data_IF_022175951503
#
_entry.id   IF_022175951503
#
_cell.length_a   1.000
_cell.length_b   1.000
_cell.length_c   1.000
_cell.angle_alpha   90.00
_cell.angle_beta   90.00
_cell.angle_gamma   90.00
#
_symmetry.space_group_name_H-M   'P 1'
#
loop_
_entity.id
_entity.type
_entity.pdbx_description
1 polymer ?
#
# COMPACT_ATOMS: atom_id res chain seq x y z
N UNK A 1 -61.53 -29.05 -14.13
CA UNK A 1 -60.08 -29.74 -14.78
C UNK A 1 -59.75 -30.39 -13.01
N UNK A 2 -58.70 -31.42 -12.90
CA UNK A 2 -58.45 -32.07 -12.00
C UNK A 2 -57.48 -31.30 -10.98
N UNK A 3 -57.73 -30.99 -9.65
CA UNK A 3 -56.67 -30.40 -9.05
C UNK A 3 -55.15 -30.26 -9.48
N UNK A 4 -54.99 -31.54 -9.62
CA UNK A 4 -53.40 -32.20 -10.22
C UNK A 4 -53.41 -31.59 -11.43
N UNK A 5 -54.05 -31.29 -12.13
CA UNK A 5 -53.62 -30.25 -13.49
C UNK A 5 -52.98 -29.39 -13.15
N UNK A 6 -54.02 -28.48 -12.67
CA UNK A 6 -53.51 -26.98 -12.02
C UNK A 6 -52.64 -26.86 -10.82
N UNK A 7 -52.33 -27.65 -10.28
CA UNK A 7 -50.92 -27.81 -9.82
C UNK A 7 -49.50 -27.96 -10.02
N UNK A 8 -49.71 -29.12 -11.42
CA UNK A 8 -48.65 -29.24 -12.80
C UNK A 8 -48.38 -27.75 -13.14
N UNK A 9 -49.77 -27.54 -13.92
CA UNK A 9 -49.49 -26.16 -14.49
C UNK A 9 -48.56 -24.56 -13.44
N UNK A 10 -48.99 -24.51 -12.70
CA UNK A 10 -48.51 -23.59 -11.66
C UNK A 10 -47.40 -24.00 -11.34
N UNK A 11 -46.97 -25.31 -11.05
CA UNK A 11 -45.34 -25.59 -10.39
C UNK A 11 -44.82 -25.72 -12.03
N UNK A 12 -45.12 -25.77 -13.13
CA UNK A 12 -44.30 -25.34 -13.92
C UNK A 12 -44.16 -23.96 -14.29
N UNK A 13 -44.58 -22.62 -13.72
CA UNK A 13 -44.04 -21.49 -14.25
C UNK A 13 -43.53 -20.95 -13.04
N UNK A 14 -44.05 -21.40 -11.72
CA UNK A 14 -43.39 -21.22 -10.59
C UNK A 14 -42.04 -21.27 -10.16
N UNK A 15 -41.92 -22.62 -10.87
CA UNK A 15 -40.92 -23.13 -10.74
C UNK A 15 -39.54 -22.50 -11.11
N UNK A 16 -39.44 -22.42 -12.91
CA UNK A 16 -38.66 -21.77 -13.80
C UNK A 16 -38.34 -20.22 -12.69
N UNK A 17 -39.50 -19.37 -12.40
CA UNK A 17 -39.44 -17.95 -11.92
C UNK A 17 -38.88 -17.86 -10.68
N UNK A 18 -39.39 -18.74 -9.82
CA UNK A 18 -38.60 -18.90 -8.69
C UNK A 18 -36.24 -19.58 -8.86
N UNK A 19 -36.67 -20.09 -9.70
CA UNK A 19 -34.83 -20.32 -10.33
C UNK A 19 -34.23 -19.26 -11.37
N UNK A 20 -34.87 -18.79 -11.86
CA UNK A 20 -34.62 -17.75 -12.33
C UNK A 20 -34.11 -16.43 -11.13
N UNK A 21 -34.89 -16.29 -10.74
CA UNK A 21 -35.27 -15.00 -9.42
C UNK A 21 -33.73 -15.66 -8.79
N UNK A 22 -33.63 -16.90 -8.20
CA UNK A 22 -32.32 -17.33 -7.49
C UNK A 22 -31.39 -17.44 -8.15
N UNK A 23 -30.90 -17.62 -9.62
CA UNK A 23 -30.33 -17.53 -10.10
C UNK A 23 -29.18 -16.34 -10.63
N UNK A 24 -30.34 -15.04 -11.22
CA UNK A 24 -30.26 -13.91 -11.16
C UNK A 24 -29.42 -13.38 -9.72
N UNK A 25 -29.65 -13.63 -8.59
CA UNK A 25 -29.36 -12.79 -6.98
C UNK A 25 -27.99 -13.42 -6.79
N UNK A 26 -27.87 -14.98 -7.10
CA UNK A 26 -26.42 -15.86 -7.30
C UNK A 26 -25.34 -14.93 -8.23
N UNK A 27 -25.71 -15.14 -9.44
CA UNK A 27 -24.86 -13.90 -10.53
C UNK A 27 -24.48 -12.90 -9.89
N UNK A 28 -25.69 -12.01 -9.35
CA UNK A 28 -25.54 -10.72 -8.66
C UNK A 28 -24.15 -10.76 -8.03
N UNK A 29 -24.19 -12.06 -7.02
CA UNK A 29 -23.81 -11.83 -5.44
C UNK A 29 -22.72 -12.17 -6.18
N UNK A 30 -22.11 -13.36 -7.19
CA UNK A 30 -20.95 -14.14 -7.96
C UNK A 30 -19.95 -12.91 -8.22
N UNK A 31 -20.47 -11.91 -9.11
CA UNK A 31 -19.81 -10.75 -10.04
C UNK A 31 -19.96 -9.34 -8.78
N UNK A 32 -20.17 -9.50 -7.72
CA UNK A 32 -19.89 -8.30 -6.90
C UNK A 32 -18.84 -9.21 -6.44
N UNK A 33 -18.85 -10.43 -5.57
CA UNK A 33 -17.17 -10.70 -4.98
C UNK A 33 -16.31 -10.79 -5.89
N UNK A 34 -16.68 -11.24 -7.33
CA UNK A 34 -14.85 -11.29 -8.11
C UNK A 34 -14.80 -9.66 -8.36
N UNK A 35 -15.55 -8.81 -8.57
CA UNK A 35 -15.20 -7.60 -8.42
C UNK A 35 -14.57 -7.00 -7.53
N UNK A 36 -15.00 -6.96 -6.36
CA UNK A 36 -14.01 -6.66 -4.96
C UNK A 36 -12.58 -7.62 -4.76
N UNK A 37 -12.86 -8.87 -5.28
CA UNK A 37 -11.94 -9.57 -5.15
C UNK A 37 -10.52 -8.78 -6.02
N UNK A 38 -10.87 -8.51 -7.20
CA UNK A 38 -9.92 -8.07 -8.35
C UNK A 38 -9.31 -6.60 -7.53
N UNK A 39 -10.07 -5.99 -7.46
CA UNK A 39 -10.12 -4.63 -6.84
C UNK A 39 -9.36 -4.74 -5.57
N UNK A 40 -9.31 -5.63 -4.48
CA UNK A 40 -8.46 -5.95 -3.34
C UNK A 40 -7.18 -6.25 -3.45
N UNK A 41 -6.95 -7.26 -4.24
CA UNK A 41 -5.42 -8.09 -5.06
C UNK A 41 -4.86 -7.07 -5.40
N UNK A 42 -5.37 -6.10 -6.53
CA UNK A 42 -4.90 -4.75 -7.12
C UNK A 42 -3.73 -4.30 -6.06
N UNK A 43 -5.01 -3.55 -5.39
CA UNK A 43 -4.50 -2.46 -4.01
C UNK A 43 -3.88 -3.22 -2.97
N UNK A 44 -3.57 -4.38 -3.06
CA UNK A 44 -2.71 -4.91 -1.65
C UNK A 44 -0.93 -5.14 -2.49
N UNK A 45 -0.96 -5.51 -4.17
CA UNK A 45 0.21 -5.27 -4.53
C UNK A 45 0.87 -4.49 -4.32
N UNK A 46 0.00 -3.04 -4.51
CA UNK A 46 -0.14 -1.84 -5.13
C UNK A 46 0.98 -1.11 -3.12
N UNK A 47 0.04 -2.04 -2.43
CA UNK A 47 0.80 -1.22 -0.47
C UNK A 47 2.36 -2.31 -0.57
N UNK A 48 2.15 -3.66 -1.47
CA UNK A 48 3.15 -3.89 -1.31
C UNK A 48 4.39 -3.37 -1.73
N UNK A 49 4.21 -3.07 -2.98
CA UNK A 49 4.88 -2.17 -3.38
C UNK A 49 5.33 -0.97 -3.22
N UNK A 50 5.06 -0.24 -2.38
CA UNK A 50 5.29 1.01 -1.51
C UNK A 50 6.34 0.25 -0.53
N UNK A 51 6.05 -0.93 0.18
CA UNK A 51 6.58 -0.98 1.85
C UNK A 51 7.78 -1.32 1.22
N UNK A 52 8.12 -2.44 -0.02
CA UNK A 52 9.14 -3.33 -0.60
C UNK A 52 10.12 -2.08 -1.33
N UNK A 53 9.76 -0.86 -2.11
CA UNK A 53 10.41 -0.17 -2.82
C UNK A 53 11.28 0.95 -1.80
N UNK A 54 10.57 1.66 -1.04
CA UNK A 54 11.10 2.34 -0.03
C UNK A 54 12.44 1.67 1.05
N UNK A 55 12.04 0.24 1.47
CA UNK A 55 13.21 -0.14 2.10
C UNK A 55 14.31 -0.54 1.64
N UNK A 56 14.68 -1.41 0.59
CA UNK A 56 15.58 -1.53 -0.58
C UNK A 56 16.17 -0.65 -1.31
N UNK A 57 15.15 0.24 -1.46
CA UNK A 57 16.15 1.74 -1.93
C UNK A 57 16.99 2.47 -0.94
N UNK A 58 16.00 2.70 0.33
CA UNK A 58 16.83 3.23 1.33
C UNK A 58 17.96 2.58 2.04
N UNK A 59 18.48 0.94 2.15
CA UNK A 59 19.13 0.35 2.00
C UNK A 59 20.58 0.45 1.41
N UNK A 60 19.92 0.16 0.30
CA UNK A 60 21.42 0.29 -0.80
C UNK A 60 21.81 1.53 -0.61
N UNK A 61 21.05 2.81 -0.51
CA UNK A 61 21.44 4.42 -0.75
C UNK A 61 22.87 4.22 0.54
N UNK A 62 22.43 3.54 1.60
CA UNK A 62 23.01 4.11 3.03
C UNK A 62 24.49 3.02 2.94
N UNK A 63 24.23 1.97 2.25
CA UNK A 63 25.71 0.82 1.98
C UNK A 63 26.42 1.24 1.35
N UNK A 64 26.06 1.51 0.00
CA UNK A 64 26.47 1.59 -1.31
C UNK A 64 27.07 3.41 -1.40
N UNK A 65 26.31 3.89 -1.70
CA UNK A 65 25.84 5.33 -2.51
C UNK A 65 26.87 6.65 -1.29
N UNK A 66 26.00 6.02 -0.46
CA UNK A 66 26.49 6.79 1.07
C UNK A 66 27.75 6.88 1.51
N UNK A 67 28.38 5.49 1.77
CA UNK A 67 29.37 5.15 2.22
C UNK A 67 30.65 5.65 0.78
N UNK A 68 30.63 5.06 -0.31
CA UNK A 68 31.12 5.90 -1.72
C UNK A 68 31.44 7.45 -1.36
N UNK A 69 30.28 7.88 -1.74
CA UNK A 69 30.24 9.37 -1.42
C UNK A 69 31.32 10.26 -0.86
N UNK A 70 30.97 9.69 1.02
CA UNK A 70 31.93 9.78 2.24
C UNK A 70 33.00 9.56 2.15
N UNK A 71 33.64 8.67 1.56
CA UNK A 71 35.12 8.02 0.87
C UNK A 71 35.69 8.92 -0.13
N UNK A 72 34.89 9.28 -0.85
CA UNK A 72 35.63 10.42 -1.66
C UNK A 72 35.48 11.50 -1.29
N UNK A 73 34.62 12.57 -0.50
CA UNK A 73 34.79 13.18 0.41
C UNK A 73 35.95 13.19 0.85
N UNK A 74 36.15 12.33 1.82
CA UNK A 74 37.35 11.89 2.94
C UNK A 74 38.79 12.34 1.85
N UNK A 75 38.56 11.78 1.07
CA UNK A 75 39.78 11.57 -0.03
C UNK A 75 40.43 12.20 -1.09
N UNK A 76 39.31 13.16 -1.20
CA UNK A 76 39.80 13.78 -2.56
C UNK A 76 40.75 15.08 -2.41
N UNK A 77 41.86 15.04 -2.77
CA UNK A 77 42.86 16.58 -3.33
C UNK A 77 41.85 18.00 -3.35
N UNK A 78 42.47 18.84 -2.75
CA UNK A 78 42.22 19.97 -3.35
C UNK A 78 40.46 20.51 -3.12
N UNK A 79 40.41 21.85 -2.67
CA UNK A 79 38.93 22.09 -2.60
C UNK A 79 37.79 21.50 -3.54
N UNK A 80 37.50 20.33 -3.95
CA UNK A 80 36.83 20.06 -4.83
C UNK A 80 35.45 19.94 -4.24
N UNK A 81 34.56 20.68 -4.36
CA UNK A 81 33.09 20.54 -4.15
C UNK A 81 32.69 19.19 -4.77
N UNK A 82 33.08 18.95 -5.82
CA UNK A 82 31.98 17.81 -6.80
C UNK A 82 31.74 16.62 -5.72
N UNK A 83 32.36 15.68 -5.06
CA UNK A 83 31.73 14.81 -4.10
C UNK A 83 30.45 15.04 -3.77
N UNK A 84 30.12 16.47 -2.78
CA UNK A 84 29.19 16.69 -1.59
C UNK A 84 28.54 17.61 -2.55
N UNK A 85 28.42 18.11 -4.22
CA UNK A 85 27.46 18.14 -4.93
C UNK A 85 27.06 16.53 -5.76
N UNK A 86 27.87 15.89 -5.83
CA UNK A 86 26.83 14.05 -6.15
C UNK A 86 26.09 13.68 -4.97
N UNK A 87 26.99 13.86 -3.86
CA UNK A 87 25.96 13.00 -2.62
C UNK A 87 24.39 13.53 -2.37
N UNK A 88 24.86 15.24 -2.80
CA UNK A 88 23.66 15.85 -2.71
C UNK A 88 22.94 15.37 -3.95
N UNK A 89 22.72 15.16 -5.19
CA UNK A 89 22.17 14.15 -6.17
C UNK A 89 21.84 13.15 -5.73
N UNK A 90 22.09 12.44 -5.47
CA UNK A 90 21.62 11.00 -4.62
C UNK A 90 20.67 11.09 -3.78
N UNK A 91 21.29 12.04 -3.09
CA UNK A 91 20.00 12.21 -1.89
C UNK A 91 18.74 12.61 -2.54
N UNK A 92 19.20 13.59 -3.32
CA UNK A 92 17.48 14.04 -4.18
C UNK A 92 17.01 13.10 -4.94
N UNK A 93 17.72 11.85 -5.74
CA UNK A 93 17.17 10.71 -6.39
C UNK A 93 16.59 10.00 -5.76
N UNK A 94 17.46 9.35 -4.70
CA UNK A 94 16.61 8.60 -3.52
C UNK A 94 15.01 9.14 -2.88
N UNK A 95 15.24 10.55 -3.06
CA UNK A 95 13.67 11.34 -2.19
C UNK A 95 12.61 11.25 -3.44
N UNK A 96 13.01 11.11 -4.95
CA UNK A 96 12.43 11.15 -5.69
C UNK A 96 11.77 9.74 -6.42
N UNK A 97 12.73 8.50 -6.40
CA UNK A 97 12.57 7.14 -6.22
C UNK A 97 11.57 6.82 -5.07
N UNK A 98 11.40 7.25 -3.89
CA UNK A 98 10.64 6.23 -2.78
C UNK A 98 9.44 6.96 -3.26
N UNK A 99 9.43 8.52 -3.75
CA UNK A 99 7.95 9.18 -3.64
C UNK A 99 7.32 9.01 -4.52
N UNK A 100 7.77 8.78 -5.86
CA UNK A 100 6.76 7.94 -7.16
C UNK A 100 6.44 6.70 -7.34
N UNK A 101 6.62 5.83 -6.64
CA UNK A 101 5.76 4.53 -6.42
C UNK A 101 4.39 5.10 -5.40
N UNK A 102 5.20 5.58 -4.29
CA UNK A 102 3.80 6.18 -3.71
C UNK A 102 2.89 7.08 -4.08
N UNK A 103 3.18 7.92 -4.90
CA UNK A 103 2.06 8.59 -5.78
C UNK A 103 1.78 7.61 -6.85
N UNK A 104 1.78 7.07 -7.32
CA UNK A 104 1.25 5.71 -8.24
C UNK A 104 0.42 5.03 -7.53
N UNK A 105 0.95 4.48 -6.38
CA UNK A 105 -0.26 3.28 -5.30
C UNK A 105 -1.17 4.51 -5.20
N UNK A 106 -0.83 5.47 -4.63
CA UNK A 106 -1.89 6.43 -4.18
C UNK A 106 -3.45 6.69 -5.49
N UNK A 107 -2.67 6.79 -6.56
CA UNK A 107 -3.70 7.08 -7.39
C UNK A 107 -4.62 5.86 -8.17
N UNK A 108 -4.13 4.35 -7.53
CA UNK A 108 -4.38 3.23 -7.98
C UNK A 108 -6.01 2.66 -6.87
N UNK A 109 -5.76 4.08 -5.49
CA UNK A 109 -6.95 3.63 -5.09
C UNK A 109 -8.04 4.36 -5.01
N UNK A 110 -8.29 4.48 -6.38
CA UNK A 110 -9.18 5.26 -6.81
C UNK A 110 -10.64 4.23 -6.98
N UNK A 111 -10.16 3.23 -7.43
CA UNK A 111 -11.42 1.84 -7.69
C UNK A 111 -11.84 1.60 -6.49
N UNK A 112 -10.71 0.81 -5.46
CA UNK A 112 -11.18 0.47 -4.06
C UNK A 112 -12.16 1.01 -3.38
N UNK A 113 -12.20 2.70 -3.48
CA UNK A 113 -13.16 3.57 -2.85
C UNK A 113 -14.50 3.57 -3.69
N UNK A 114 -14.81 2.68 -4.80
CA UNK A 114 -16.43 2.19 -5.03
C UNK A 114 -16.73 1.01 -4.86
N UNK A 115 -16.24 0.14 -4.07
CA UNK A 115 -16.34 -1.66 -4.44
C UNK A 115 -15.96 -1.57 -2.67
N UNK A 116 -15.25 -0.83 -1.68
CA UNK A 116 -15.04 -0.91 -0.29
C UNK A 116 -15.70 -0.06 0.74
N UNK A 117 -15.79 -0.83 1.94
CA UNK A 117 -16.69 -0.39 3.18
C UNK A 117 -16.54 0.65 3.36
N UNK A 118 -17.03 2.17 4.18
CA UNK A 118 -16.58 2.96 4.89
C UNK A 118 -15.26 2.93 6.20
N UNK A 119 -15.47 1.91 6.17
CA UNK A 119 -14.66 1.10 7.17
C UNK A 119 -13.44 0.93 6.69
N UNK A 120 -13.09 -0.26 5.86
CA UNK A 120 -11.90 -0.69 5.05
C UNK A 120 -11.53 1.02 4.23
N UNK A 121 -12.41 1.66 3.77
CA UNK A 121 -11.27 2.85 2.92
C UNK A 121 -11.16 3.87 4.31
N UNK A 122 -11.15 3.94 5.69
CA UNK A 122 -10.93 4.67 6.55
C UNK A 122 -9.20 4.10 6.85
N UNK A 123 -9.56 2.81 7.30
CA UNK A 123 -8.22 1.68 7.57
C UNK A 123 -7.07 2.04 6.26
N UNK A 124 -7.65 2.34 5.15
CA UNK A 124 -6.68 2.62 4.14
C UNK A 124 -6.03 4.03 3.90
N UNK A 125 -6.71 4.83 4.11
CA UNK A 125 -6.49 6.51 4.45
C UNK A 125 -5.35 5.80 5.39
N UNK A 126 -5.70 5.76 6.58
CA UNK A 126 -4.76 5.64 7.64
C UNK A 126 -3.73 4.76 7.40
N UNK A 127 -3.63 3.66 6.72
CA UNK A 127 -1.78 3.51 6.43
C UNK A 127 -1.36 4.21 5.24
N UNK A 128 -1.98 4.75 4.34
CA UNK A 128 -1.17 5.52 3.16
C UNK A 128 -0.68 6.93 4.28
N UNK A 129 -1.16 7.70 4.89
CA UNK A 129 -1.20 8.43 5.62
C UNK A 129 0.33 8.00 6.53
N UNK A 130 0.23 7.37 7.34
CA UNK A 130 1.44 6.73 7.97
C UNK A 130 2.69 6.55 7.28
N UNK A 131 2.10 5.99 6.26
CA UNK A 131 3.26 5.76 5.18
C UNK A 131 4.04 6.76 4.38
N UNK A 132 3.08 7.90 4.43
CA UNK A 132 3.43 9.26 3.64
C UNK A 132 4.54 9.60 5.12
N UNK A 133 4.28 9.94 5.93
CA UNK A 133 4.52 10.89 7.27
C UNK A 133 5.88 9.74 7.43
N UNK A 134 6.20 8.18 7.05
CA UNK A 134 7.38 7.98 7.38
C UNK A 134 8.54 8.11 6.26
N UNK A 135 7.82 7.95 5.12
CA UNK A 135 8.86 8.85 3.54
C UNK A 135 8.87 10.16 3.92
N UNK A 136 8.25 11.01 4.19
CA UNK A 136 8.83 12.65 4.28
C UNK A 136 9.63 12.80 5.92
N UNK A 137 9.20 11.72 6.51
CA UNK A 137 10.67 11.71 7.45
C UNK A 137 11.59 11.34 7.35
N UNK A 138 11.66 10.03 6.98
CA UNK A 138 12.85 9.62 6.30
C UNK A 138 13.78 10.70 5.20
N UNK A 139 13.13 11.19 4.27
CA UNK A 139 13.58 12.07 3.37
C UNK A 139 14.21 13.29 3.96
N UNK A 140 13.61 14.10 5.03
CA UNK A 140 13.95 15.05 5.88
C UNK A 140 15.29 14.70 7.17
N UNK A 141 15.47 13.84 7.30
CA UNK A 141 16.64 12.86 7.50
C UNK A 141 17.67 12.78 6.62
N UNK A 142 17.47 12.77 6.01
CA UNK A 142 18.68 12.19 4.71
C UNK A 142 18.73 14.21 4.21
N UNK A 143 17.67 15.25 4.21
CA UNK A 143 18.13 16.37 3.99
C UNK A 143 18.59 17.13 5.40
N UNK A 144 18.79 16.26 6.23
CA UNK A 144 19.67 17.03 7.61
C UNK A 144 21.00 16.10 7.93
N UNK A 145 21.21 16.11 7.14
CA UNK A 145 22.90 14.71 7.43
C UNK A 145 23.99 15.17 8.27
N UNK A 146 23.64 16.87 8.52
CA UNK A 146 25.00 17.32 8.89
C UNK A 146 24.00 17.86 10.47
N UNK A 147 22.76 17.18 11.02
CA UNK A 147 22.40 17.15 12.10
C UNK A 147 22.20 15.66 12.81
N UNK A 148 22.38 14.86 12.16
CA UNK A 148 23.11 12.93 12.19
C UNK A 148 24.06 12.99 13.37
N UNK A 149 24.02 12.49 14.65
CA UNK A 149 24.68 11.69 15.49
C UNK A 149 25.85 10.67 14.27
N UNK A 150 26.75 10.90 13.50
CA UNK A 150 27.22 9.52 12.49
C UNK A 150 28.01 8.75 13.99
N UNK A 151 28.13 8.95 15.34
CA UNK A 151 28.50 7.86 16.00
C UNK A 151 27.16 7.20 16.62
N UNK A 152 26.11 7.10 16.20
CA UNK A 152 24.92 6.49 16.76
C UNK A 152 23.76 7.23 15.65
N UNK A 153 23.94 6.62 14.10
CA UNK A 153 23.02 7.00 12.85
C UNK A 153 21.22 6.35 13.93
N UNK A 154 21.10 5.18 14.62
CA UNK A 154 20.20 5.00 14.72
C UNK A 154 19.42 5.31 16.05
N UNK A 155 19.61 6.46 16.42
CA UNK A 155 18.63 7.57 17.48
C UNK A 155 18.50 8.72 16.74
N UNK A 156 19.02 9.06 15.22
CA UNK A 156 17.88 10.29 14.79
C UNK A 156 17.03 9.42 14.26
N UNK A 157 17.08 7.83 13.94
CA UNK A 157 15.83 7.37 13.50
C UNK A 157 15.20 6.88 14.79
N UNK A 158 14.57 8.04 15.04
CA UNK A 158 13.49 8.14 16.62
C UNK A 158 12.39 6.99 16.98
N UNK A 159 12.24 6.32 17.94
CA UNK A 159 11.47 5.50 18.16
C UNK A 159 9.73 5.79 17.58
N UNK A 160 9.86 7.14 17.53
CA UNK A 160 7.89 7.49 16.72
C UNK A 160 8.52 6.61 15.26
N UNK A 161 9.34 6.73 14.23
CA UNK A 161 9.44 5.84 13.12
C UNK A 161 9.30 4.26 13.46
N UNK A 162 9.63 3.75 14.54
CA UNK A 162 9.34 2.43 15.06
C UNK A 162 8.31 1.87 15.38
N UNK A 163 7.13 3.06 16.07
CA UNK A 163 5.84 2.93 16.54
C UNK A 163 4.67 3.17 15.01
N UNK A 164 5.61 4.11 14.03
CA UNK A 164 4.76 4.30 12.87
C UNK A 164 5.01 3.08 11.70
N UNK A 165 6.12 2.52 12.01
CA UNK A 165 6.19 1.33 11.25
C UNK A 165 5.62 -0.16 12.00
N UNK A 166 5.16 -0.46 12.99
CA UNK A 166 4.91 -1.01 13.68
C UNK A 166 3.10 -0.68 13.39
N UNK A 167 2.68 0.37 13.68
CA UNK A 167 1.31 0.80 13.63
C UNK A 167 0.95 0.48 11.90
N UNK A 168 1.83 0.74 10.95
CA UNK A 168 2.00 0.25 9.30
C UNK A 168 1.09 -1.19 9.63
N UNK A 169 2.19 -2.08 10.17
CA UNK A 169 2.25 -3.66 10.45
C UNK A 169 0.28 -3.91 10.69
N UNK A 170 0.31 -3.59 12.05
CA UNK A 170 -1.31 -3.65 12.39
C UNK A 170 -1.91 -3.00 11.87
N UNK A 171 -2.32 -2.09 10.40
CA UNK A 171 -3.22 -1.73 10.14
C UNK A 171 -3.00 -2.50 8.57
N UNK A 172 -2.30 -3.24 8.03
CA UNK A 172 -2.11 -4.29 6.93
C UNK A 172 -2.85 -5.04 7.36
N UNK A 173 -2.62 -5.92 8.95
CA UNK A 173 -3.71 -6.86 9.16
C UNK A 173 -4.84 -6.40 9.24
N UNK A 174 -5.11 -5.38 9.73
CA UNK A 174 -6.76 -4.85 9.87
C UNK A 174 -7.60 -5.07 8.87
N UNK A 175 -6.87 -4.70 7.79
CA UNK A 175 -7.43 -4.70 6.19
C UNK A 175 -7.65 -5.73 5.67
N UNK A 176 -6.69 -6.21 5.98
CA UNK A 176 -6.23 -7.95 4.92
C UNK A 176 -7.67 -8.18 5.83
N UNK A 177 -8.02 -8.24 7.50
CA UNK A 177 -9.40 -9.11 8.13
C UNK A 177 -10.72 -8.20 7.25
N UNK A 178 -10.57 -6.66 7.60
CA UNK A 178 -11.88 -6.52 6.62
C UNK A 178 -12.23 -6.50 5.53
N UNK A 179 -11.34 -6.77 4.42
CA UNK A 179 -11.81 -6.93 2.99
C UNK A 179 -11.63 -8.75 3.00
N UNK A 180 -11.56 -9.38 3.97
CA UNK A 180 -12.20 -11.16 4.14
C UNK A 180 -13.50 -10.61 4.38
N UNK A 181 -13.43 -9.98 5.69
CA UNK A 181 -15.32 -10.22 5.99
C UNK A 181 -16.37 -9.10 5.25
N UNK A 182 -15.76 -8.34 4.20
CA UNK A 182 -16.26 -7.68 3.34
C UNK A 182 -16.97 -8.77 2.11
N UNK A 183 -15.92 -9.57 1.59
CA UNK A 183 -15.59 -10.82 1.23
C UNK A 183 -16.88 -12.33 1.34
N UNK A 184 -17.02 -11.92 2.68
CA UNK A 184 -17.89 -13.02 3.30
C UNK A 184 -17.08 -14.00 3.77
N UNK A 185 -15.33 -14.08 3.67
CA UNK A 185 -14.84 -15.02 3.98
C UNK A 185 -14.71 -14.99 5.32
N UNK A 186 -14.50 -15.84 6.74
CA UNK A 186 -14.60 -16.19 7.94
C UNK A 186 -12.89 -16.21 8.02
#
# INVERSE_FOLDING_TARGET
MQPAVVAAIVSAIVGPLIFFLLKRWDDKKRRNFEIRYEEYKHYLKALEQIASSSHADFERFMSETYASCMNEILTSEGQSSDPLIRLNQEVNNLTADVRKPFTQATQELHGLRLVCSKKLLQKVNEYVNVQRELIDSSCSVLGNLDQMDINNPSVSLSGEMEEKGERTQVLFEEIVQQMRKELGIK
#
